data_IF_457292432669
#
_entry.id   IF_457292432669
#
_cell.length_a   1.000
_cell.length_b   1.000
_cell.length_c   1.000
_cell.angle_alpha   90.00
_cell.angle_beta   90.00
_cell.angle_gamma   90.00
#
_symmetry.space_group_name_H-M   'P 1'
#
loop_
_entity.id
_entity.type
_entity.pdbx_description
1 polymer ?
#
# COMPACT_ATOMS: atom_id res chain seq x y z
N UNK A 1 -3.43 -34.06 -43.14
CA UNK A 1 -2.31 -34.74 -41.57
C UNK A 1 -1.76 -33.40 -40.82
N UNK A 2 -3.05 -32.84 -40.08
CA UNK A 2 -2.14 -31.07 -39.46
C UNK A 2 -3.32 -30.92 -38.63
N UNK A 3 -3.04 -31.01 -37.22
CA UNK A 3 -4.19 -30.97 -35.99
C UNK A 3 -3.38 -31.20 -34.71
N UNK A 4 -1.94 -31.81 -34.76
CA UNK A 4 -1.30 -32.53 -33.47
C UNK A 4 -0.54 -31.27 -33.06
N UNK A 5 0.02 -30.16 -33.16
CA UNK A 5 1.05 -29.39 -32.94
C UNK A 5 0.54 -27.97 -32.09
N UNK A 6 -0.41 -27.80 -32.14
CA UNK A 6 -1.04 -26.57 -31.40
C UNK A 6 -1.46 -26.84 -29.76
N UNK A 7 -1.64 -28.26 -29.78
CA UNK A 7 -2.02 -28.53 -28.11
C UNK A 7 -1.19 -29.08 -27.29
N UNK A 8 -0.07 -29.12 -27.38
CA UNK A 8 1.20 -29.64 -26.85
C UNK A 8 1.68 -28.40 -26.24
N UNK A 9 1.97 -27.19 -26.59
CA UNK A 9 2.28 -26.29 -26.17
C UNK A 9 2.14 -25.40 -25.21
N UNK A 10 0.46 -25.41 -25.59
CA UNK A 10 -0.24 -24.97 -23.99
C UNK A 10 -0.51 -25.50 -22.86
N UNK A 11 -0.69 -26.97 -23.31
CA UNK A 11 -0.31 -27.73 -22.45
C UNK A 11 0.74 -28.15 -21.32
N UNK A 12 1.67 -27.66 -21.84
CA UNK A 12 2.98 -27.89 -20.96
C UNK A 12 3.59 -26.26 -20.86
N UNK A 13 2.70 -24.99 -21.33
CA UNK A 13 3.25 -23.72 -20.02
C UNK A 13 1.52 -23.95 -18.94
N UNK A 14 0.60 -24.44 -19.00
CA UNK A 14 0.00 -24.70 -18.02
C UNK A 14 0.40 -25.43 -16.52
N UNK A 15 0.82 -26.83 -17.22
CA UNK A 15 1.61 -27.11 -16.46
C UNK A 15 3.03 -26.94 -15.60
N UNK A 16 3.25 -25.74 -16.35
CA UNK A 16 4.56 -25.31 -15.77
C UNK A 16 3.92 -24.07 -14.56
N UNK A 17 3.18 -23.23 -14.82
CA UNK A 17 2.09 -22.34 -14.39
C UNK A 17 1.78 -22.85 -13.31
N UNK A 18 0.97 -23.61 -13.57
CA UNK A 18 -0.03 -24.44 -12.03
C UNK A 18 1.54 -25.47 -10.69
N UNK A 19 2.60 -25.67 -11.42
CA UNK A 19 3.52 -25.86 -10.54
C UNK A 19 4.20 -24.83 -10.00
N UNK A 20 4.54 -23.62 -10.75
CA UNK A 20 5.20 -22.24 -10.01
C UNK A 20 4.09 -21.49 -8.94
N UNK A 21 2.44 -22.21 -9.48
CA UNK A 21 1.88 -21.41 -8.09
C UNK A 21 1.71 -22.31 -6.93
N UNK A 22 1.90 -23.55 -6.94
CA UNK A 22 1.68 -24.79 -5.83
C UNK A 22 2.88 -24.48 -4.84
N UNK A 23 4.42 -24.34 -5.84
CA UNK A 23 5.54 -23.76 -5.13
C UNK A 23 5.38 -22.48 -4.41
N UNK A 24 4.66 -21.26 -4.75
CA UNK A 24 4.69 -20.46 -4.26
C UNK A 24 3.88 -20.37 -3.26
N UNK A 25 3.07 -20.98 -3.09
CA UNK A 25 1.77 -20.93 -1.78
C UNK A 25 2.17 -21.88 -0.78
N UNK A 26 2.87 -23.37 -0.91
CA UNK A 26 3.59 -23.50 0.23
C UNK A 26 4.76 -22.74 0.52
N UNK A 27 5.63 -22.11 -0.03
CA UNK A 27 6.46 -21.27 0.32
C UNK A 27 6.02 -19.91 1.27
N UNK A 28 4.82 -19.56 0.60
CA UNK A 28 4.30 -18.30 1.38
C UNK A 28 3.79 -19.20 2.71
N UNK A 29 3.13 -20.00 2.92
CA UNK A 29 2.67 -20.71 3.98
C UNK A 29 4.03 -20.77 4.73
N UNK A 30 5.05 -21.01 4.58
CA UNK A 30 6.36 -21.58 5.49
C UNK A 30 7.40 -20.19 5.76
N UNK A 31 6.76 -18.92 5.10
CA UNK A 31 7.31 -17.93 5.04
C UNK A 31 6.91 -16.95 6.07
N UNK A 32 4.90 -17.19 6.06
CA UNK A 32 4.54 -16.57 7.17
C UNK A 32 4.72 -17.19 8.63
N UNK A 33 4.80 -18.31 8.84
CA UNK A 33 5.37 -19.43 10.38
C UNK A 33 6.30 -18.57 10.91
N UNK A 34 6.31 -19.03 12.40
CA UNK A 34 7.22 -18.43 13.11
C UNK A 34 8.85 -19.08 13.16
N UNK A 35 9.54 -18.48 13.09
CA UNK A 35 11.08 -18.74 13.04
C UNK A 35 11.66 -18.78 11.13
N UNK A 36 10.82 -18.23 10.04
CA UNK A 36 10.98 -18.54 8.80
C UNK A 36 12.38 -18.09 8.37
N UNK A 37 13.47 -17.45 9.64
CA UNK A 37 14.55 -17.20 8.78
C UNK A 37 15.18 -18.54 8.95
N UNK A 38 15.05 -19.79 8.99
CA UNK A 38 15.74 -21.05 9.19
C UNK A 38 14.96 -21.55 8.08
N UNK A 39 14.07 -21.58 7.53
CA UNK A 39 13.46 -22.37 6.14
C UNK A 39 14.52 -22.34 4.93
N UNK A 40 14.86 -23.23 4.23
CA UNK A 40 15.42 -23.52 3.65
C UNK A 40 15.12 -24.17 2.14
N UNK A 41 15.73 -23.76 0.75
CA UNK A 41 15.06 -24.44 -0.24
C UNK A 41 15.06 -25.95 0.10
N UNK A 42 15.84 -26.98 1.03
CA UNK A 42 15.91 -28.21 1.12
C UNK A 42 13.97 -28.64 1.96
N UNK A 43 13.88 -27.94 2.49
CA UNK A 43 12.88 -27.95 3.54
C UNK A 43 11.46 -27.85 2.67
N UNK A 44 11.57 -26.84 1.65
CA UNK A 44 10.60 -26.59 0.54
C UNK A 44 10.42 -27.86 -0.28
N UNK A 45 11.58 -28.33 -0.76
CA UNK A 45 11.61 -29.10 -1.48
C UNK A 45 11.26 -30.85 -0.84
N UNK A 46 11.05 -30.92 0.22
CA UNK A 46 10.67 -32.32 1.25
C UNK A 46 9.40 -32.00 1.55
N UNK A 47 9.02 -30.74 2.03
CA UNK A 47 7.50 -30.13 2.25
C UNK A 47 6.70 -30.56 0.56
N UNK A 48 6.89 -29.87 -0.31
CA UNK A 48 6.59 -30.44 -1.71
C UNK A 48 6.51 -31.95 -2.43
N UNK A 49 7.27 -32.43 -1.72
CA UNK A 49 7.69 -34.08 -2.46
C UNK A 49 8.45 -33.59 -3.65
N UNK A 50 8.89 -32.29 -4.02
CA UNK A 50 9.36 -32.36 -5.20
C UNK A 50 11.32 -32.18 -4.95
N UNK A 51 11.92 -32.43 -6.27
CA UNK A 51 13.15 -33.01 -6.04
C UNK A 51 13.94 -31.49 -6.46
N UNK A 52 14.87 -30.69 -5.99
CA UNK A 52 15.90 -29.43 -5.76
C UNK A 52 16.02 -28.65 -6.81
N UNK A 53 15.88 -29.40 -7.83
CA UNK A 53 16.02 -29.31 -9.33
C UNK A 53 14.71 -28.89 -10.10
N UNK A 54 13.58 -29.36 -9.59
CA UNK A 54 12.28 -29.08 -10.00
C UNK A 54 12.20 -27.38 -9.83
N UNK A 55 12.14 -27.21 -8.25
CA UNK A 55 11.79 -25.73 -8.13
C UNK A 55 13.15 -24.84 -8.43
N UNK A 56 14.24 -25.30 -8.41
CA UNK A 56 15.48 -24.11 -8.77
C UNK A 56 15.00 -24.16 -10.63
N UNK A 57 14.51 -25.04 -10.89
CA UNK A 57 14.25 -24.64 -12.35
C UNK A 57 12.92 -23.40 -12.62
N UNK A 58 11.78 -23.22 -11.72
CA UNK A 58 10.79 -22.27 -11.40
C UNK A 58 11.61 -21.23 -10.93
N UNK A 59 12.25 -21.05 -9.68
CA UNK A 59 13.15 -20.39 -8.94
C UNK A 59 14.15 -20.31 -8.64
N UNK A 60 15.13 -19.76 -9.43
CA UNK A 60 16.56 -20.11 -9.53
C UNK A 60 17.13 -19.47 -8.57
N UNK A 61 16.61 -19.03 -7.44
CA UNK A 61 17.39 -18.63 -5.89
C UNK A 61 16.37 -18.27 -5.32
N UNK A 62 16.19 -18.12 -4.15
CA UNK A 62 15.68 -17.96 -3.24
C UNK A 62 14.81 -17.06 -2.55
N UNK A 63 15.65 -15.60 -3.03
CA UNK A 63 14.65 -14.23 -3.66
C UNK A 63 13.78 -13.89 -4.56
N UNK A 64 14.10 -14.25 -5.63
CA UNK A 64 13.34 -15.15 -6.76
C UNK A 64 11.96 -15.50 -6.23
N UNK A 65 11.73 -16.55 -5.59
CA UNK A 65 10.28 -17.41 -4.84
C UNK A 65 9.78 -16.09 -3.67
N UNK A 66 10.94 -15.33 -3.13
CA UNK A 66 10.43 -14.92 -2.23
C UNK A 66 9.37 -13.53 -2.87
N UNK A 67 10.17 -12.56 -3.92
CA UNK A 67 9.89 -11.56 -5.04
C UNK A 67 8.09 -12.28 -5.40
N UNK A 68 8.57 -13.69 -5.85
CA UNK A 68 6.63 -14.31 -6.34
C UNK A 68 5.65 -14.54 -5.07
N UNK A 69 6.41 -15.12 -4.21
CA UNK A 69 5.79 -14.76 -2.95
C UNK A 69 4.68 -13.68 -2.07
N UNK A 70 5.75 -12.56 -2.19
CA UNK A 70 5.06 -11.35 -2.51
C UNK A 70 4.26 -10.44 -3.28
N UNK A 71 4.53 -11.28 -4.58
CA UNK A 71 3.80 -10.71 -5.87
C UNK A 71 2.00 -11.28 -5.72
N UNK A 72 2.49 -12.51 -4.85
CA UNK A 72 1.24 -13.01 -4.69
C UNK A 72 0.35 -12.55 -3.58
N UNK A 73 1.23 -11.80 -2.88
CA UNK A 73 0.35 -11.06 -1.26
C UNK A 73 -0.26 -10.19 -1.93
N UNK A 74 0.32 -9.08 -2.56
CA UNK A 74 0.02 -7.74 -3.07
C UNK A 74 -0.52 -7.88 -4.36
N UNK A 75 -0.94 -9.09 -4.73
CA UNK A 75 -2.50 -9.37 -5.47
C UNK A 75 -3.43 -9.42 -4.84
N UNK A 76 -3.52 -10.30 -3.66
CA UNK A 76 -4.29 -9.78 -2.60
C UNK A 76 -5.41 -8.60 -2.10
N UNK A 77 -3.75 -8.07 -1.60
CA UNK A 77 -3.85 -6.78 -1.30
C UNK A 77 -4.70 -6.03 -2.24
N UNK A 78 -3.89 -5.53 -3.34
CA UNK A 78 -5.04 -4.77 -4.46
C UNK A 78 -5.90 -5.44 -4.61
N UNK A 79 -6.89 -6.74 -4.82
CA UNK A 79 -8.17 -7.04 -4.85
C UNK A 79 -8.96 -6.61 -3.57
N UNK A 80 -8.18 -6.55 -2.29
CA UNK A 80 -8.97 -6.69 -1.25
C UNK A 80 -9.04 -5.05 -0.86
N UNK A 81 -8.39 -4.18 -1.74
CA UNK A 81 -8.70 -2.60 -2.10
C UNK A 81 -9.45 -2.05 -3.20
N UNK A 82 -9.82 -2.96 -4.16
CA UNK A 82 -10.71 -3.08 -5.11
C UNK A 82 -11.97 -3.18 -4.29
N UNK A 83 -12.35 -4.22 -3.70
CA UNK A 83 -12.96 -4.56 -2.82
C UNK A 83 -13.60 -3.37 -2.17
N UNK A 84 -13.00 -2.64 -1.26
CA UNK A 84 -13.31 -1.60 -0.38
C UNK A 84 -13.63 -0.48 -1.00
N UNK A 85 -13.23 -0.18 -2.12
CA UNK A 85 -13.63 1.01 -3.07
C UNK A 85 -15.10 0.57 -3.59
N UNK A 86 -15.13 -0.53 -4.05
CA UNK A 86 -16.60 -1.00 -4.60
C UNK A 86 -17.81 -0.89 -3.80
N UNK A 87 -17.23 -1.48 -2.55
CA UNK A 87 -18.50 -1.15 -1.25
C UNK A 87 -18.48 -0.06 -0.90
N UNK A 88 -17.84 0.99 -1.78
CA UNK A 88 -18.57 2.18 -0.88
C UNK A 88 -18.34 3.11 -2.10
N UNK A 89 -18.68 2.52 -2.92
CA UNK A 89 -19.05 3.04 -4.71
C UNK A 89 -20.24 4.36 -3.91
N UNK A 90 -20.58 5.42 -5.14
CA UNK A 90 -21.41 6.12 -4.40
C UNK A 90 -22.32 6.63 -3.23
N UNK A 91 -21.19 6.28 -2.57
CA UNK A 91 -20.91 6.62 -1.00
C UNK A 91 -20.68 8.57 -1.09
N UNK A 92 -20.99 9.32 -0.10
CA UNK A 92 -19.96 10.45 0.20
C UNK A 92 -18.61 10.79 0.62
N UNK A 93 -18.08 11.35 -0.33
CA UNK A 93 -16.60 11.03 -0.54
C UNK A 93 -15.35 10.76 0.82
N UNK A 94 -16.37 11.52 1.82
CA UNK A 94 -15.90 11.17 3.81
C UNK A 94 -15.56 9.73 3.52
N UNK A 95 -16.66 8.88 3.51
CA UNK A 95 -17.39 7.36 3.81
C UNK A 95 -16.15 6.69 2.89
N UNK A 96 -15.80 7.45 1.70
CA UNK A 96 -15.27 6.57 0.62
C UNK A 96 -13.55 6.53 1.65
N UNK A 97 -12.86 7.77 1.55
CA UNK A 97 -11.70 7.83 2.23
C UNK A 97 -11.56 6.97 3.02
N UNK A 98 -12.55 7.26 4.32
CA UNK A 98 -12.74 6.33 5.74
C UNK A 98 -12.73 4.66 5.32
N UNK A 99 -13.77 4.39 4.61
CA UNK A 99 -13.25 3.18 3.98
C UNK A 99 -12.42 2.51 3.49
N UNK A 100 -11.70 3.12 2.52
CA UNK A 100 -10.22 3.05 2.17
C UNK A 100 -9.26 3.04 2.82
N UNK A 101 -9.10 3.87 3.95
CA UNK A 101 -8.15 3.52 4.70
C UNK A 101 -8.17 2.30 5.85
N UNK A 102 -9.47 2.51 6.60
CA UNK A 102 -9.80 0.97 7.08
C UNK A 102 -9.27 -0.15 6.62
N UNK A 103 -9.23 -0.26 5.53
CA UNK A 103 -9.34 -1.58 4.40
C UNK A 103 -7.58 -1.13 4.43
N UNK A 104 -6.75 -0.31 4.00
CA UNK A 104 -5.25 -0.42 3.80
C UNK A 104 -5.01 -0.32 5.57
N UNK A 105 -5.00 0.44 6.46
CA UNK A 105 -4.78 -0.40 7.75
C UNK A 105 -4.67 -1.59 8.11
N UNK A 106 -6.08 -2.31 7.69
CA UNK A 106 -5.89 -3.67 7.93
C UNK A 106 -4.35 -4.39 7.28
N UNK A 107 -4.56 -4.14 6.24
CA UNK A 107 -3.70 -4.63 4.64
C UNK A 107 -2.26 -4.75 5.50
N UNK A 108 -1.58 -3.60 5.57
CA UNK A 108 -0.54 -2.35 6.47
C UNK A 108 -0.42 -3.48 7.49
N UNK A 109 -1.27 -3.70 8.22
CA UNK A 109 -1.10 -4.38 9.61
C UNK A 109 -0.90 -5.51 9.29
N UNK A 110 -0.89 -6.37 8.34
CA UNK A 110 -0.66 -8.06 7.77
C UNK A 110 0.82 -8.32 7.18
N UNK A 111 1.18 -7.41 6.11
CA UNK A 111 2.43 -7.04 5.14
C UNK A 111 3.35 -6.62 6.79
N UNK A 112 3.42 -5.68 7.76
CA UNK A 112 3.86 -5.28 8.78
C UNK A 112 4.61 -6.39 9.31
N UNK A 113 3.47 -7.52 9.64
CA UNK A 113 3.60 -9.03 10.59
C UNK A 113 4.29 -9.72 9.93
N UNK A 114 4.10 -9.44 8.24
CA UNK A 114 4.98 -10.65 7.49
C UNK A 114 6.52 -10.37 7.16
N UNK A 115 6.66 -8.71 7.28
CA UNK A 115 8.06 -8.01 7.47
C UNK A 115 8.92 -8.07 8.82
N UNK A 116 7.82 -8.06 9.80
CA UNK A 116 8.59 -8.68 11.19
C UNK A 116 8.87 -10.31 11.29
N UNK A 117 8.22 -11.32 10.62
CA UNK A 117 8.69 -12.78 10.17
C UNK A 117 9.96 -12.83 9.09
N UNK A 118 9.65 -12.23 8.15
CA UNK A 118 10.52 -12.48 7.11
C UNK A 118 11.65 -11.17 6.56
N UNK A 119 11.61 -10.28 6.93
CA UNK A 119 12.40 -9.23 6.75
C UNK A 119 13.61 -8.31 7.89
N UNK A 120 13.80 -9.09 8.90
CA UNK A 120 15.19 -9.07 9.68
C UNK A 120 16.34 -9.12 8.82
N UNK A 121 16.64 -8.68 7.98
CA UNK A 121 18.29 -7.98 7.58
C UNK A 121 18.46 -8.04 6.14
N UNK A 122 17.26 -8.41 4.83
CA UNK A 122 17.89 -8.24 3.33
C UNK A 122 16.93 -6.38 2.91
N UNK A 123 18.11 -5.85 2.56
CA UNK A 123 17.26 -4.41 2.16
C UNK A 123 16.88 -4.56 0.75
N UNK A 124 17.45 -5.51 0.12
CA UNK A 124 16.70 -5.49 -1.57
C UNK A 124 14.80 -5.90 -0.91
N UNK A 125 14.90 -6.94 -0.19
CA UNK A 125 13.54 -7.48 0.01
C UNK A 125 12.41 -6.05 0.37
N UNK A 126 13.58 -5.37 1.69
CA UNK A 126 12.80 -3.89 1.69
C UNK A 126 12.31 -2.98 0.93
N UNK A 127 12.94 -2.92 0.29
CA UNK A 127 12.68 -2.08 -1.32
C UNK A 127 11.86 -2.06 -1.85
N UNK A 128 11.79 -3.55 -2.10
CA UNK A 128 10.52 -4.06 -3.38
C UNK A 128 9.16 -4.02 -2.26
N UNK A 129 9.61 -4.55 -0.93
CA UNK A 129 7.80 -4.02 -0.49
C UNK A 129 7.50 -2.86 -0.46
N UNK A 130 8.14 -1.73 -0.06
CA UNK A 130 7.77 -0.37 0.34
C UNK A 130 7.38 -0.08 -1.04
N UNK A 131 8.21 -0.15 -2.37
CA UNK A 131 7.47 0.28 -3.54
C UNK A 131 6.33 -0.61 -3.78
N UNK A 132 6.26 -1.82 -3.51
CA UNK A 132 4.64 -2.33 -3.46
C UNK A 132 3.57 -1.48 -3.22
N UNK A 133 4.03 -1.16 -1.64
CA UNK A 133 3.35 -0.47 -0.91
C UNK A 133 2.52 0.90 -1.52
N UNK A 134 3.70 1.48 -2.05
CA UNK A 134 3.43 2.95 -2.79
C UNK A 134 2.35 2.26 -3.85
N UNK A 135 2.55 1.34 -4.58
CA UNK A 135 1.41 1.18 -5.86
C UNK A 135 0.83 1.22 -5.67
N UNK A 136 0.46 -0.34 -5.00
CA UNK A 136 -0.72 -0.47 -4.62
C UNK A 136 -2.07 0.26 -3.76
N UNK A 137 -0.63 1.02 -2.53
CA UNK A 137 -2.03 0.97 -1.83
C UNK A 137 -2.03 3.21 -1.43
N UNK A 138 -1.00 3.49 -1.67
CA UNK A 138 -0.99 5.04 -1.44
C UNK A 138 -1.17 5.54 -3.37
N UNK A 139 -0.90 5.14 -4.09
CA UNK A 139 -1.63 4.79 -5.76
C UNK A 139 -2.67 5.66 -5.20
N UNK A 140 -3.29 4.14 -4.99
CA UNK A 140 -5.05 3.93 -4.88
C UNK A 140 -5.33 5.75 -3.47
N UNK A 141 -5.01 5.83 -3.38
CA UNK A 141 -5.60 6.90 -2.04
C UNK A 141 -5.18 8.53 -2.77
N UNK A 142 -4.00 8.11 -3.58
CA UNK A 142 -3.68 9.22 -4.66
C UNK A 142 -4.85 9.80 -5.31
N UNK A 143 -5.38 8.42 -6.08
CA UNK A 143 -6.18 8.88 -7.27
C UNK A 143 -7.86 9.52 -6.35
N UNK A 144 -7.92 8.82 -5.22
CA UNK A 144 -9.16 9.22 -4.57
C UNK A 144 -8.92 10.43 -4.04
N UNK A 145 -7.91 11.34 -4.05
CA UNK A 145 -7.74 12.72 -3.58
C UNK A 145 -7.84 13.34 -4.73
N UNK A 146 -7.15 12.55 -5.95
CA UNK A 146 -7.24 13.32 -7.07
C UNK A 146 -8.46 13.83 -7.84
N UNK A 147 -9.93 12.69 -7.47
CA UNK A 147 -11.09 12.99 -7.96
C UNK A 147 -11.79 13.48 -7.12
N UNK A 148 -11.44 13.76 -5.72
CA UNK A 148 -12.25 14.26 -4.69
C UNK A 148 -11.81 15.75 -5.16
N UNK A 149 -9.96 16.07 -5.16
CA UNK A 149 -10.26 17.72 -5.70
C UNK A 149 -11.00 18.33 -7.13
N UNK A 150 -10.97 17.15 -7.93
CA UNK A 150 -11.24 17.61 -9.41
C UNK A 150 -12.80 17.62 -8.90
N UNK A 151 -13.83 17.32 -8.44
CA UNK A 151 -14.99 17.33 -7.89
C UNK A 151 -15.45 18.71 -6.84
N UNK A 152 -14.27 19.17 -7.04
CA UNK A 152 -14.10 20.81 -5.77
C UNK A 152 -14.51 20.22 -4.63
N UNK A 153 -14.32 18.78 -3.81
CA UNK A 153 -14.65 18.34 -3.04
C UNK A 153 -13.42 18.83 -1.73
N UNK A 154 -12.59 18.70 -2.34
CA UNK A 154 -11.12 19.59 -1.44
C UNK A 154 -10.70 20.25 -1.95
N UNK A 155 -9.88 21.36 -1.29
CA UNK A 155 -9.79 22.53 -1.28
C UNK A 155 -7.98 22.61 -1.35
N UNK A 156 -7.30 21.49 -0.33
CA UNK A 156 -6.27 20.56 -0.72
C UNK A 156 -5.47 20.59 -1.24
N UNK A 157 -4.39 20.73 -2.36
CA UNK A 157 -4.04 19.70 -3.35
C UNK A 157 -3.83 18.26 -2.97
N UNK A 158 -4.27 17.61 -4.32
CA UNK A 158 -3.94 16.01 -3.62
C UNK A 158 -2.57 15.87 -2.87
N UNK A 159 -1.23 16.19 -3.77
CA UNK A 159 0.06 15.60 -3.65
C UNK A 159 0.21 15.86 -1.93
N UNK A 160 -0.20 17.13 -1.56
CA UNK A 160 0.03 17.88 -0.38
C UNK A 160 -0.59 16.76 0.71
N UNK A 161 -1.82 16.11 0.33
CA UNK A 161 -2.69 15.09 1.31
C UNK A 161 -2.15 13.93 1.32
N UNK A 162 -1.61 13.23 0.19
CA UNK A 162 -0.68 12.26 0.01
C UNK A 162 0.46 11.95 1.20
N UNK A 163 0.68 13.06 0.65
CA UNK A 163 2.08 13.23 1.41
C UNK A 163 1.55 13.44 3.15
N UNK A 164 1.16 14.17 3.85
CA UNK A 164 0.31 13.76 5.12
C UNK A 164 -0.12 12.55 5.50
N UNK A 165 -0.60 12.23 4.85
CA UNK A 165 -1.32 10.67 4.99
C UNK A 165 -0.32 9.42 5.04
N UNK A 166 0.41 9.73 4.27
CA UNK A 166 1.32 8.56 3.98
C UNK A 166 2.49 8.44 5.62
N UNK A 167 2.94 10.06 5.33
CA UNK A 167 3.22 9.90 7.42
C UNK A 167 3.05 9.88 8.13
N UNK A 168 1.78 10.07 8.41
CA UNK A 168 0.77 9.47 9.59
C UNK A 168 0.96 8.00 9.54
N UNK A 169 0.62 7.30 8.32
CA UNK A 169 0.15 5.99 8.33
C UNK A 169 1.44 5.34 8.68
N UNK A 170 3.14 5.58 8.17
CA UNK A 170 4.33 5.39 8.23
C UNK A 170 4.77 5.17 9.86
N UNK A 171 4.20 6.66 10.51
CA UNK A 171 4.61 6.24 11.65
C UNK A 171 4.06 5.58 12.62
N UNK A 172 2.72 5.25 12.47
CA UNK A 172 2.02 4.54 12.90
C UNK A 172 2.53 2.95 13.47
N UNK A 173 3.01 2.08 11.72
CA UNK A 173 3.14 1.31 11.75
C UNK A 173 4.46 1.31 11.91
N UNK A 174 5.43 1.80 12.66
CA UNK A 174 6.46 2.02 12.54
C UNK A 174 6.48 2.23 14.53
N UNK A 175 5.92 2.03 15.09
CA UNK A 175 5.31 2.19 15.99
C UNK A 175 6.21 3.41 16.92
N UNK A 176 6.34 4.58 16.12
CA UNK A 176 7.47 5.48 16.47
C UNK A 176 6.18 6.98 16.77
N UNK A 177 5.44 5.89 17.21
CA UNK A 177 4.42 7.49 18.03
C UNK A 177 6.03 8.03 19.47
N UNK A 178 5.46 9.93 19.12
CA UNK A 178 6.00 10.40 20.29
C UNK A 178 5.28 10.02 21.08
N UNK A 179 6.44 9.67 22.25
CA UNK A 179 6.28 9.12 23.44
C UNK A 179 5.62 10.51 24.36
N UNK A 180 5.88 12.05 24.10
CA UNK A 180 5.28 13.00 24.80
C UNK A 180 3.95 13.14 24.11
N UNK A 181 3.05 12.31 23.62
CA UNK A 181 1.71 12.69 23.02
C UNK A 181 0.62 12.15 24.09
N UNK A 182 1.08 11.30 24.42
CA UNK A 182 0.02 10.24 25.45
C UNK A 182 -1.38 9.26 24.27
N UNK A 183 -1.24 9.54 22.98
CA UNK A 183 -1.73 9.66 22.08
C UNK A 183 -1.75 7.59 21.56
N UNK A 184 -2.94 7.00 21.64
CA UNK A 184 -2.67 5.76 20.55
C UNK A 184 -2.90 5.50 19.13
N UNK A 185 -2.61 4.73 18.78
CA UNK A 185 -2.37 4.47 16.90
C UNK A 185 -3.90 4.55 16.78
N UNK A 186 -5.04 4.63 17.32
CA UNK A 186 -6.77 4.87 17.05
C UNK A 186 -6.42 6.36 17.15
N UNK A 187 -5.65 7.04 17.54
CA UNK A 187 -5.78 8.71 18.38
C UNK A 187 -5.36 9.34 17.16
N UNK A 188 -4.07 8.65 16.65
CA UNK A 188 -3.55 9.47 15.20
C UNK A 188 -3.99 9.20 14.09
N UNK A 189 -4.51 7.59 14.39
CA UNK A 189 -5.45 7.68 12.58
C UNK A 189 -6.77 8.26 12.69
N UNK A 190 -7.52 8.62 14.12
CA UNK A 190 -8.63 9.44 13.73
C UNK A 190 -8.84 10.94 13.59
N UNK A 191 -6.77 11.29 14.50
CA UNK A 191 -6.69 12.64 14.47
C UNK A 191 -6.35 12.93 12.50
N UNK A 192 -5.70 11.89 12.13
CA UNK A 192 -5.14 12.20 10.27
C UNK A 192 -6.44 12.11 9.52
N UNK A 193 -7.50 11.19 9.84
CA UNK A 193 -8.98 10.98 9.39
C UNK A 193 -9.75 12.07 9.52
N UNK A 194 -9.41 12.78 10.81
CA UNK A 194 -10.59 14.56 10.81
C UNK A 194 -9.58 15.33 10.19
N UNK A 195 -8.32 15.16 10.28
CA UNK A 195 -7.37 16.74 9.72
C UNK A 195 -8.01 16.18 7.91
N UNK A 196 -7.74 15.30 7.55
CA UNK A 196 -8.04 15.19 5.94
C UNK A 196 -9.26 15.15 5.66
N UNK A 197 -10.16 14.94 6.61
CA UNK A 197 -11.80 15.04 6.08
C UNK A 197 -12.64 16.13 6.79
N UNK A 198 -12.10 16.91 7.80
CA UNK A 198 -12.64 18.32 8.66
C UNK A 198 -11.77 19.04 8.11
N UNK A 199 -10.60 19.43 7.99
CA UNK A 199 -9.66 20.57 7.75
C UNK A 199 -9.85 20.88 6.34
N UNK A 200 -9.53 20.14 5.32
CA UNK A 200 -9.49 19.90 3.71
C UNK A 200 -10.95 19.93 3.02
N UNK A 201 -11.84 19.08 3.08
CA UNK A 201 -13.45 19.10 2.81
C UNK A 201 -13.93 20.32 2.98
N UNK A 202 -14.12 21.43 2.07
CA UNK A 202 -14.99 22.42 2.03
C UNK A 202 -16.48 22.24 2.81
N UNK A 203 -16.87 23.49 3.54
CA UNK A 203 -18.38 23.36 3.38
C UNK A 203 -19.07 24.18 2.66
N UNK A 204 -20.03 23.06 2.11
CA UNK A 204 -20.77 24.10 0.99
C UNK A 204 -21.44 25.44 1.32
N UNK A 205 -20.94 25.91 1.52
CA UNK A 205 -21.63 27.47 1.79
C UNK A 205 -21.98 28.26 0.71
N UNK A 206 -23.06 28.77 0.29
CA UNK A 206 -23.00 29.90 -0.46
C UNK A 206 -22.48 30.86 -0.87
N UNK A 207 -22.24 31.65 0.51
CA UNK A 207 -21.26 32.90 0.47
C UNK A 207 -20.14 33.01 0.38
N UNK A 208 -19.49 31.55 -0.41
CA UNK A 208 -17.79 31.64 -0.42
C UNK A 208 -17.51 33.24 -1.87
N UNK A 209 -18.55 33.60 -2.59
CA UNK A 209 -18.08 34.30 -3.45
C UNK A 209 -18.24 36.00 -2.95
N UNK A 210 -17.80 36.01 -1.55
CA UNK A 210 -17.89 37.41 -0.97
C UNK A 210 -17.04 37.61 -0.19
N UNK A 211 -15.81 36.91 0.00
CA UNK A 211 -14.74 37.01 0.91
C UNK A 211 -13.36 37.33 -0.33
N UNK A 212 -13.80 36.95 -1.47
CA UNK A 212 -11.93 37.58 -2.11
C UNK A 212 -11.52 38.91 -2.37
N UNK A 213 -12.10 39.59 -0.99
CA UNK A 213 -11.49 40.99 -1.24
C UNK A 213 -10.49 41.28 0.35
N UNK A 214 -9.48 41.88 -0.04
CA UNK A 214 -7.53 42.10 0.81
C UNK A 214 -7.40 41.04 1.51
N UNK A 215 -6.30 40.74 0.60
CA UNK A 215 -4.83 40.16 1.21
C UNK A 215 -4.24 41.78 1.45
N UNK A 216 -3.89 42.29 2.24
CA UNK A 216 -3.07 43.24 2.33
C UNK A 216 -1.61 42.86 1.88
N UNK A 217 -0.88 43.30 1.12
CA UNK A 217 0.57 43.18 0.40
C UNK A 217 1.60 43.98 1.64
N UNK A 218 2.20 43.24 2.60
CA UNK A 218 3.06 44.04 3.31
C UNK A 218 4.21 43.49 2.44
N UNK A 219 4.65 45.15 1.55
CA UNK A 219 5.72 45.24 1.35
C UNK A 219 5.89 47.16 1.90
N UNK A 220 6.68 47.44 2.01
CA UNK A 220 7.14 49.01 2.39
C UNK A 220 7.52 49.21 3.93
N UNK A 221 8.83 48.91 4.38
CA UNK A 221 9.44 50.16 5.02
C UNK A 221 10.76 49.50 5.53
N UNK A 222 11.70 49.94 4.28
CA UNK A 222 12.90 49.92 4.64
C UNK A 222 13.24 51.52 3.60
N UNK A 223 13.53 52.14 4.59
CA UNK A 223 14.41 53.26 4.88
C UNK A 223 13.60 54.74 4.64
N UNK A 224 13.49 55.87 5.30
CA UNK A 224 14.78 56.89 5.14
C UNK A 224 14.12 57.88 6.25
N UNK A 225 15.01 58.11 6.89
CA UNK A 225 16.55 59.30 7.31
C UNK A 225 15.80 60.44 7.87
N UNK A 226 16.66 60.88 9.05
CA UNK A 226 17.45 61.98 9.19
C UNK A 226 15.63 63.50 9.83
N UNK A 227 15.88 63.47 11.18
CA UNK A 227 16.61 64.90 11.76
C UNK A 227 16.82 64.76 13.26
#
# INVERSE_FOLDING_TARGET
METMETKTVSQVSEKGERRADVIVEAAGRLFFAPGFARVSMDDLARELGMSKKTIYRHFPDKRSLLTAVLDRQFAAVEATMVAAAEETEGRPFGVRVQGFLLAAGSELGRIGAAQLASGRGDVMLRQYVEQRVDAVVYGRLDELFREGHRQGLLATPPELLSEITRGAVERLLSSQLPRELDWTAADLLRATVNTVLHGAIRPAHPDDERREAVIPTARDDEQEVSS
#
